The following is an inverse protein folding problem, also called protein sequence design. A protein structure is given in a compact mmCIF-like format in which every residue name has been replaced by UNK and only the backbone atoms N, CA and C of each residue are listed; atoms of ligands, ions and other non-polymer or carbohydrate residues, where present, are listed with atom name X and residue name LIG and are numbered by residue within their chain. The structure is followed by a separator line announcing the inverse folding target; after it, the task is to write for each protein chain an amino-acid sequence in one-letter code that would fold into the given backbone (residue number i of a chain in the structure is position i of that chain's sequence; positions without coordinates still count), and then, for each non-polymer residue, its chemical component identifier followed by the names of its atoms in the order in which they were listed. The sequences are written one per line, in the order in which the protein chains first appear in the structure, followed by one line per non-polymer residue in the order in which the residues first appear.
data_IF_782348595721
#
_entry.id   IF_782348595721
#
_cell.length_a   1.000
_cell.length_b   1.000
_cell.length_c   1.000
_cell.angle_alpha   90.00
_cell.angle_beta   90.00
_cell.angle_gamma   90.00
#
_symmetry.space_group_name_H-M   'P 1'
#
loop_
_entity.id
_entity.type
_entity.pdbx_description
1 polymer ?
#
# COMPACT_ATOMS: atom_id res chain seq x y z
N UNK A 1 -6.34 -2.01 -24.30
CA UNK A 1 -6.86 -2.24 -22.58
C UNK A 1 -5.64 -3.18 -22.33
N UNK A 2 -4.76 -2.88 -21.97
CA UNK A 2 -3.83 -3.90 -20.90
C UNK A 2 -3.84 -4.07 -18.98
N UNK A 3 -4.07 -5.00 -18.41
CA UNK A 3 -4.50 -4.90 -16.95
C UNK A 3 -3.40 -5.85 -17.21
N UNK A 4 -2.36 -5.18 -15.64
CA UNK A 4 -1.81 -5.84 -14.55
C UNK A 4 -2.37 -5.96 -13.30
N UNK A 5 -1.91 -6.83 -13.04
CA UNK A 5 -2.51 -7.94 -11.69
C UNK A 5 -1.19 -8.00 -10.78
N UNK A 6 -0.75 -7.59 -9.79
CA UNK A 6 0.13 -7.58 -8.51
C UNK A 6 -0.55 -8.76 -7.75
N UNK A 7 0.26 -9.74 -7.57
CA UNK A 7 -0.20 -11.05 -6.78
C UNK A 7 0.93 -11.30 -5.93
N UNK A 8 0.92 -11.64 -4.46
CA UNK A 8 1.51 -12.51 -3.65
C UNK A 8 1.51 -13.80 -3.36
N UNK A 9 2.68 -14.57 -3.94
CA UNK A 9 2.87 -15.91 -4.11
C UNK A 9 3.41 -16.34 -2.62
N UNK A 10 3.20 -16.80 -1.56
CA UNK A 10 3.44 -16.84 -0.37
C UNK A 10 4.73 -18.53 -0.47
N UNK A 11 5.64 -18.27 -0.24
CA UNK A 11 6.81 -19.50 -0.60
C UNK A 11 6.68 -19.98 -2.24
N UNK A 12 6.37 -18.88 -2.89
CA UNK A 12 6.94 -19.48 -4.68
C UNK A 12 5.75 -19.94 -4.98
N UNK A 13 4.59 -20.90 -3.70
CA UNK A 13 3.58 -21.60 -5.21
C UNK A 13 2.15 -20.94 -5.41
N UNK A 14 1.60 -21.27 -6.20
CA UNK A 14 0.56 -20.94 -6.47
C UNK A 14 -0.97 -20.99 -5.47
N UNK A 15 -0.42 -22.58 -4.78
CA UNK A 15 -1.64 -22.35 -3.47
C UNK A 15 -1.34 -21.29 -2.38
N UNK A 16 -2.12 -20.69 -2.14
CA UNK A 16 -3.19 -19.42 -0.92
C UNK A 16 -2.18 -18.12 -1.41
N UNK A 17 -2.02 -18.38 -3.12
CA UNK A 17 -1.75 -16.70 -4.15
C UNK A 17 -3.12 -15.63 -3.57
N UNK A 18 -2.49 -14.33 -3.51
CA UNK A 18 -3.92 -13.64 -2.94
C UNK A 18 -3.28 -12.02 -4.32
N UNK A 19 -4.36 -11.66 -4.77
CA UNK A 19 -4.14 -10.32 -5.72
C UNK A 19 -3.99 -9.30 -4.61
N UNK A 20 -2.86 -8.19 -5.00
CA UNK A 20 -2.52 -7.08 -4.06
C UNK A 20 -3.18 -6.00 -4.20
N UNK A 21 -3.15 -5.84 -5.58
CA UNK A 21 -3.36 -4.45 -7.09
C UNK A 21 -3.70 -4.78 -8.03
N UNK A 22 -4.09 -4.15 -9.03
CA UNK A 22 -4.40 -4.04 -10.27
C UNK A 22 -4.17 -3.03 -10.89
N UNK A 23 -3.64 -2.78 -12.28
CA UNK A 23 -3.75 -1.46 -13.16
C UNK A 23 -4.42 -1.71 -14.60
N UNK A 24 -5.20 -0.68 -14.74
CA UNK A 24 -6.49 -0.97 -16.11
C UNK A 24 -5.70 0.00 -16.72
N UNK A 25 -5.28 0.07 -18.27
CA UNK A 25 -4.17 1.03 -19.08
C UNK A 25 -4.87 0.72 -20.48
N UNK A 26 -5.67 1.77 -20.68
CA UNK A 26 -6.98 1.95 -22.28
C UNK A 26 -5.89 2.82 -22.94
N UNK A 27 -6.19 2.25 -24.29
CA UNK A 27 -5.75 3.12 -25.39
C UNK A 27 -6.84 3.86 -25.69
N UNK A 28 -6.23 5.36 -25.85
CA UNK A 28 -7.73 5.80 -26.25
C UNK A 28 -7.38 6.48 -27.13
N UNK A 29 -6.08 6.67 -27.93
CA UNK A 29 -5.19 7.18 -29.57
C UNK A 29 -4.09 6.49 -29.67
N UNK A 30 -4.81 5.27 -30.92
CA UNK A 30 -3.60 4.51 -30.84
C UNK A 30 -2.76 5.73 -32.68
N UNK A 31 -1.67 5.28 -33.13
CA UNK A 31 -0.69 5.47 -33.90
C UNK A 31 0.82 5.18 -33.14
N UNK A 32 1.55 5.79 -33.85
CA UNK A 32 3.05 5.87 -33.15
C UNK A 32 3.14 6.12 -32.45
N UNK A 33 2.66 7.52 -31.72
CA UNK A 33 2.39 8.46 -30.73
C UNK A 33 1.08 7.90 -30.27
N UNK A 34 0.93 7.10 -29.08
CA UNK A 34 -0.32 6.44 -28.57
C UNK A 34 -0.66 7.53 -27.50
N UNK A 35 -1.92 7.70 -26.57
CA UNK A 35 -2.63 7.92 -25.36
C UNK A 35 -3.12 7.18 -24.65
N UNK A 36 -2.72 6.88 -23.36
CA UNK A 36 -3.16 6.21 -22.66
C UNK A 36 -3.68 7.24 -21.67
N UNK A 37 -5.14 5.77 -20.76
CA UNK A 37 -5.80 6.36 -19.94
C UNK A 37 -5.82 5.12 -18.89
N UNK A 38 -5.30 5.39 -17.19
CA UNK A 38 -4.77 4.53 -16.59
C UNK A 38 -5.70 5.28 -15.17
N UNK A 39 -6.10 3.63 -14.74
CA UNK A 39 -6.68 3.83 -13.29
C UNK A 39 -6.08 2.58 -12.29
N UNK A 40 -5.14 2.73 -10.99
CA UNK A 40 -4.43 2.25 -10.37
C UNK A 40 -5.75 1.90 -9.42
N UNK A 41 -6.37 0.67 -8.54
CA UNK A 41 -6.27 -0.23 -7.21
C UNK A 41 -5.71 -0.94 -6.62
N UNK A 42 -6.12 -0.93 -5.72
CA UNK A 42 -5.19 -2.02 -4.09
C UNK A 42 -6.19 -2.25 -3.76
N UNK A 43 -6.04 -3.50 -3.25
CA UNK A 43 -6.85 -4.68 -2.95
C UNK A 43 -7.36 -4.12 -1.13
N UNK A 44 -6.59 -3.71 -0.48
CA UNK A 44 -6.82 -2.84 1.00
C UNK A 44 -7.22 -1.14 0.99
N UNK A 45 -6.38 -0.54 0.55
CA UNK A 45 -6.22 1.01 0.06
C UNK A 45 -7.28 1.60 -1.03
N UNK A 46 -7.94 0.45 -1.97
CA UNK A 46 -8.97 0.61 -2.68
C UNK A 46 -8.50 1.51 -3.99
N UNK A 47 -9.02 2.45 -4.50
CA UNK A 47 -8.92 3.25 -5.61
C UNK A 47 -8.02 4.17 -5.00
N UNK A 48 -6.73 3.82 -6.29
CA UNK A 48 -5.32 4.99 -5.97
C UNK A 48 -5.61 5.89 -6.84
N UNK A 49 -5.90 5.98 -7.89
CA UNK A 49 -6.59 7.10 -8.59
C UNK A 49 -6.16 6.74 -10.42
N UNK A 50 -6.40 7.99 -10.97
CA UNK A 50 -6.28 7.96 -12.51
C UNK A 50 -5.80 9.08 -13.36
N UNK A 51 -4.77 8.86 -14.16
CA UNK A 51 -4.21 9.62 -15.35
C UNK A 51 -4.15 9.29 -16.45
N UNK A 52 -3.86 10.47 -17.29
CA UNK A 52 -3.32 10.19 -19.02
C UNK A 52 -1.87 10.24 -18.93
N UNK A 53 -1.48 9.60 -19.76
CA UNK A 53 -0.31 9.36 -20.66
C UNK A 53 -0.25 9.79 -22.00
N UNK A 54 0.24 10.72 -22.37
CA UNK A 54 0.20 11.41 -23.64
C UNK A 54 1.11 11.12 -24.63
N UNK A 55 1.11 11.04 -26.02
CA UNK A 55 2.06 10.98 -26.80
C UNK A 55 3.34 9.71 -27.10
N UNK A 56 2.74 8.77 -26.00
CA UNK A 56 3.55 7.31 -25.56
C UNK A 56 3.87 7.38 -27.21
N UNK A 57 5.62 6.76 -27.40
CA UNK A 57 6.25 6.18 -28.68
C UNK A 57 6.12 4.68 -28.33
N UNK A 58 4.84 4.29 -28.73
CA UNK A 58 4.54 2.45 -28.29
C UNK A 58 5.62 1.63 -28.95
N UNK A 59 6.04 1.34 -30.09
CA UNK A 59 6.65 1.01 -30.62
C UNK A 59 8.32 0.96 -30.23
N UNK A 60 8.31 2.27 -29.54
CA UNK A 60 10.35 2.98 -29.08
C UNK A 60 10.35 2.28 -27.77
N UNK A 61 9.61 1.18 -26.90
CA UNK A 61 10.26 0.29 -25.86
C UNK A 61 9.03 -1.09 -25.52
N UNK A 62 9.66 -1.75 -24.38
CA UNK A 62 8.57 -3.13 -23.71
C UNK A 62 7.29 -2.35 -23.50
N UNK A 63 6.57 -3.19 -23.48
CA UNK A 63 5.06 -3.01 -22.68
C UNK A 63 5.91 -2.61 -21.14
N UNK A 64 6.41 -3.29 -20.35
CA UNK A 64 7.01 -2.84 -19.37
C UNK A 64 7.44 -1.47 -18.88
N UNK A 65 8.08 -0.95 -20.05
CA UNK A 65 8.44 0.54 -20.10
C UNK A 65 6.94 1.50 -20.14
N UNK A 66 6.15 1.26 -20.50
CA UNK A 66 4.51 1.85 -20.53
C UNK A 66 3.91 1.44 -19.32
N UNK A 67 4.21 0.31 -18.82
CA UNK A 67 3.71 -0.24 -17.15
C UNK A 67 4.19 0.73 -16.33
N UNK A 68 5.53 0.90 -16.25
CA UNK A 68 6.13 1.60 -15.53
C UNK A 68 5.63 3.15 -15.31
N UNK A 69 5.52 3.64 -16.81
CA UNK A 69 5.54 5.04 -16.90
C UNK A 69 4.24 5.01 -16.44
N UNK A 70 3.01 4.59 -16.57
CA UNK A 70 1.86 4.35 -16.46
C UNK A 70 1.34 4.43 -15.02
N UNK A 71 1.73 3.51 -14.21
CA UNK A 71 1.89 3.70 -12.97
C UNK A 71 2.58 4.51 -12.22
N UNK A 72 3.97 5.22 -12.58
CA UNK A 72 4.26 6.29 -12.01
C UNK A 72 3.73 7.60 -12.17
N UNK A 73 2.91 8.16 -13.53
CA UNK A 73 1.94 8.68 -13.52
C UNK A 73 0.99 8.94 -12.60
N UNK A 74 0.38 8.13 -12.51
CA UNK A 74 -0.61 7.97 -11.47
C UNK A 74 0.00 8.42 -9.84
N UNK A 75 0.73 7.85 -9.83
CA UNK A 75 1.52 7.60 -8.62
C UNK A 75 2.20 9.11 -7.73
N UNK A 76 2.61 9.92 -9.05
CA UNK A 76 3.75 11.02 -8.59
C UNK A 76 2.57 12.30 -9.54
N UNK A 77 1.98 11.95 -10.43
CA UNK A 77 1.71 13.15 -11.81
C UNK A 77 2.72 13.30 -12.40
N UNK A 78 4.09 12.95 -12.60
CA UNK A 78 5.15 12.92 -13.85
C UNK A 78 5.38 11.41 -14.07
N UNK A 79 6.26 11.19 -15.34
CA UNK A 79 7.11 10.25 -15.56
C UNK A 79 8.07 9.73 -14.88
N UNK A 80 7.89 10.08 -13.53
CA UNK A 80 8.88 10.19 -12.53
C UNK A 80 8.40 9.83 -10.91
N UNK A 81 9.15 8.56 -10.77
CA UNK A 81 9.44 7.82 -9.64
C UNK A 81 8.75 9.27 -8.64
N UNK A 82 8.07 8.45 -7.54
CA UNK A 82 7.92 9.23 -6.03
C UNK A 82 9.25 9.03 -5.57
N UNK A 83 9.54 9.92 -4.16
CA UNK A 83 10.36 9.59 -3.54
C UNK A 83 10.17 7.78 -2.86
N UNK A 84 11.62 6.95 -2.35
CA UNK A 84 11.37 6.11 -1.86
C UNK A 84 10.67 5.99 -0.44
N UNK A 85 9.56 5.60 -0.16
CA UNK A 85 8.80 5.27 0.98
C UNK A 85 9.97 5.15 2.02
N UNK A 86 9.49 5.71 3.30
CA UNK A 86 10.55 5.73 4.42
C UNK A 86 9.40 4.96 5.53
N UNK A 87 9.66 3.99 6.66
CA UNK A 87 9.54 3.44 7.42
C UNK A 87 8.55 4.56 8.30
N UNK A 88 7.24 4.40 8.96
CA UNK A 88 6.67 5.30 9.70
C UNK A 88 7.64 5.14 11.17
N UNK A 89 7.48 6.59 11.82
CA UNK A 89 7.73 6.70 12.74
C UNK A 89 7.02 7.05 13.97
N UNK A 90 6.83 6.10 14.66
CA UNK A 90 5.46 6.00 15.47
C UNK A 90 5.89 6.35 16.93
N UNK A 91 5.46 6.91 17.87
CA UNK A 91 5.62 7.08 19.44
C UNK A 91 5.13 5.67 20.04
N UNK A 92 6.10 5.28 21.06
CA UNK A 92 5.98 4.28 21.78
C UNK A 92 5.23 4.31 22.92
N UNK A 93 4.19 3.97 23.98
CA UNK A 93 3.42 4.53 24.66
C UNK A 93 3.86 2.70 25.82
N UNK A 94 3.69 3.38 27.29
CA UNK A 94 3.74 2.15 28.19
C UNK A 94 2.48 2.67 29.14
N UNK A 95 1.99 1.65 29.65
CA UNK A 95 0.77 1.58 30.54
C UNK A 95 0.90 1.76 31.56
N UNK A 96 0.05 2.49 32.64
CA UNK A 96 0.77 2.69 33.91
C UNK A 96 0.90 1.77 34.81
N UNK A 97 -0.40 0.75 34.40
CA UNK A 97 -0.15 -0.72 34.96
C UNK A 97 0.91 -1.40 35.67
N UNK A 98 0.65 -2.50 36.89
CA UNK A 98 2.06 -3.26 37.03
C UNK A 98 3.29 -3.76 36.12
N UNK A 99 2.82 -4.40 35.07
CA UNK A 99 3.45 -4.98 34.05
C UNK A 99 4.21 -4.02 32.99
N UNK A 100 3.25 -2.58 32.94
CA UNK A 100 3.87 -1.58 32.35
C UNK A 100 3.83 -2.29 30.42
N UNK A 101 3.05 -2.24 29.85
CA UNK A 101 2.95 -3.19 28.66
C UNK A 101 3.23 -2.23 27.45
N UNK A 102 3.96 -2.13 26.67
CA UNK A 102 4.30 -1.59 25.54
C UNK A 102 3.42 -1.29 24.62
N UNK A 103 2.82 -0.12 24.17
CA UNK A 103 1.81 -0.36 23.10
C UNK A 103 2.26 1.34 21.64
N UNK A 104 1.11 1.08 20.55
CA UNK A 104 1.67 2.23 19.75
C UNK A 104 -0.32 2.47 19.60
N UNK A 105 -0.24 3.78 19.25
CA UNK A 105 -1.89 4.29 19.25
C UNK A 105 -2.16 4.39 17.76
N UNK A 106 -3.15 3.38 17.32
CA UNK A 106 -3.54 3.39 15.75
C UNK A 106 -3.65 4.84 15.62
N UNK A 107 -3.96 5.87 15.96
CA UNK A 107 -4.52 7.24 15.68
C UNK A 107 -3.24 7.78 15.27
N UNK A 108 -1.92 7.64 15.82
CA UNK A 108 -0.69 8.60 15.83
C UNK A 108 0.03 7.82 14.55
N UNK A 109 -0.26 6.94 14.10
CA UNK A 109 -0.01 5.83 12.69
C UNK A 109 -0.31 7.08 11.83
N UNK A 110 0.40 7.14 10.74
CA UNK A 110 0.52 7.91 9.56
C UNK A 110 -0.15 7.56 8.33
N UNK A 111 -0.90 7.41 7.53
CA UNK A 111 -1.66 6.50 6.28
C UNK A 111 -0.53 6.62 5.46
N UNK A 112 -0.86 5.75 4.82
CA UNK A 112 -1.25 4.43 4.54
C UNK A 112 -1.17 3.42 5.14
N UNK A 113 -0.24 3.77 5.99
CA UNK A 113 0.26 2.53 7.03
C UNK A 113 -0.63 2.05 8.22
N UNK A 114 -1.25 2.77 8.83
CA UNK A 114 -2.68 2.73 9.71
C UNK A 114 -3.90 1.93 8.86
N UNK A 115 -4.18 2.35 8.11
CA UNK A 115 -5.30 1.46 7.22
C UNK A 115 -4.97 0.11 6.73
N UNK A 116 -3.06 -0.01 6.14
CA UNK A 116 -2.77 -1.74 6.60
C UNK A 116 -2.53 -2.19 7.62
N UNK A 117 -2.25 -1.65 8.45
CA UNK A 117 -1.55 -2.30 9.98
C UNK A 117 -3.11 -2.54 10.67
N UNK A 118 -4.30 -2.22 10.49
CA UNK A 118 -5.63 -2.15 11.10
C UNK A 118 -6.12 -3.25 10.33
N UNK A 119 -5.92 -3.46 8.82
CA UNK A 119 -6.40 -4.39 8.30
C UNK A 119 -5.53 -6.04 8.48
N UNK A 120 -3.91 -6.24 8.78
CA UNK A 120 -3.28 -7.46 9.61
C UNK A 120 -3.58 -7.72 10.67
N UNK A 121 -4.65 -6.35 11.70
CA UNK A 121 -5.12 -7.04 13.35
C UNK A 121 -6.22 -7.82 13.21
N UNK A 122 -6.94 -7.88 12.01
CA UNK A 122 -8.38 -8.79 12.15
C UNK A 122 -7.87 -9.91 12.76
N UNK A 123 -8.68 -10.10 13.84
CA UNK A 123 -8.04 -11.59 14.62
C UNK A 123 -6.56 -11.36 15.62
N UNK A 124 -6.21 -10.26 16.03
CA UNK A 124 -5.63 -10.18 17.14
C UNK A 124 -6.58 -9.50 18.06
N UNK A 125 -5.82 -10.03 19.11
CA UNK A 125 -6.17 -9.21 20.53
C UNK A 125 -5.41 -7.92 20.98
N UNK A 126 -6.30 -7.01 20.84
CA UNK A 126 -5.86 -5.43 21.32
C UNK A 126 -5.79 -5.22 22.52
N UNK A 127 -4.90 -4.56 23.04
CA UNK A 127 -5.09 -4.28 24.07
C UNK A 127 -5.61 -2.91 24.91
N UNK A 128 -6.49 -3.27 26.19
CA UNK A 128 -7.17 -2.49 26.72
C UNK A 128 -6.16 -1.32 27.31
N UNK A 129 -6.34 0.12 27.69
CA UNK A 129 -5.11 0.70 27.85
C UNK A 129 -5.88 1.63 28.67
N UNK A 130 -6.26 1.60 30.12
CA UNK A 130 -7.54 2.13 30.63
C UNK A 130 -6.94 3.87 31.00
N UNK A 131 -5.46 4.33 30.64
CA UNK A 131 -4.80 5.37 31.28
C UNK A 131 -4.98 6.02 29.73
N UNK A 132 -5.30 5.60 28.79
CA UNK A 132 -5.49 6.55 27.31
C UNK A 132 -6.90 7.00 27.30
N UNK A 133 -6.62 8.46 26.12
CA UNK A 133 -8.40 9.07 26.49
C UNK A 133 -8.92 8.10 25.36
N UNK A 134 -8.34 6.93 24.71
CA UNK A 134 -9.37 6.09 23.67
C UNK A 134 -8.75 4.81 24.04
N UNK A 135 -8.95 3.85 24.98
CA UNK A 135 -8.26 2.76 25.60
C UNK A 135 -8.51 1.39 24.89
N UNK A 136 -9.00 1.48 23.69
CA UNK A 136 -9.34 0.27 22.36
C UNK A 136 -8.78 0.77 21.23
N UNK A 137 -7.97 1.84 21.23
CA UNK A 137 -7.35 2.77 19.77
C UNK A 137 -5.83 2.46 19.63
N UNK A 138 -5.76 1.15 20.48
CA UNK A 138 -4.38 0.62 20.68
C UNK A 138 -3.73 -0.58 20.69
N UNK A 139 -2.61 -0.59 19.76
CA UNK A 139 -2.01 -2.29 19.94
C UNK A 139 -0.89 -2.61 20.06
N UNK A 140 -0.77 -3.67 20.37
CA UNK A 140 0.48 -4.06 21.26
C UNK A 140 1.86 -3.52 19.97
N UNK A 141 2.85 -3.28 20.84
CA UNK A 141 4.29 -3.12 19.91
C UNK A 141 4.89 -4.47 19.40
N UNK A 142 4.80 -5.80 19.81
CA UNK A 142 5.37 -6.85 19.33
C UNK A 142 4.50 -6.53 17.69
N UNK A 143 2.91 -6.30 17.74
CA UNK A 143 2.07 -6.47 16.60
C UNK A 143 2.30 -5.49 15.54
N UNK A 144 2.75 -4.50 15.75
CA UNK A 144 3.40 -3.47 15.08
C UNK A 144 4.75 -3.78 14.48
N UNK A 145 5.50 -4.15 15.28
CA UNK A 145 7.07 -4.65 14.85
C UNK A 145 7.21 -5.52 14.12
N UNK A 146 6.08 -6.85 14.01
CA UNK A 146 6.05 -8.23 13.16
C UNK A 146 5.64 -7.51 11.71
N UNK A 147 4.13 -6.43 11.43
CA UNK A 147 3.93 -5.81 10.92
C UNK A 147 4.67 -5.12 9.38
N UNK A 148 5.96 -3.92 11.02
CA UNK A 148 6.87 -3.44 9.83
C UNK A 148 7.73 -4.37 9.05
N UNK A 149 8.12 -5.85 9.72
CA UNK A 149 8.89 -6.93 9.80
C UNK A 149 8.29 -7.78 8.48
N UNK A 150 7.29 -7.76 7.98
CA UNK A 150 6.47 -8.24 7.24
C UNK A 150 5.90 -9.74 7.53
N UNK A 151 6.04 -9.83 8.87
CA UNK A 151 5.62 -11.45 9.43
C UNK A 151 3.99 -11.35 9.88
N UNK A 152 2.88 -10.05 9.41
CA UNK A 152 1.91 -10.32 9.44
C UNK A 152 1.48 -9.45 8.12
#
# INVERSE_FOLDING_TARGET
MLRITVELLPGGREGGKRTLAHAEISNVKSGALADYEIELHDDVLGDIGSASLTGYPRMAATVWDLVARCITVVLSGLEELPPRPQSPRVPIHRSDSSSGTPYVRLREIPEPARTLFQRSLAGSTCPLVEDDPEPMDCAHLSDWTDFLAGWR
#
